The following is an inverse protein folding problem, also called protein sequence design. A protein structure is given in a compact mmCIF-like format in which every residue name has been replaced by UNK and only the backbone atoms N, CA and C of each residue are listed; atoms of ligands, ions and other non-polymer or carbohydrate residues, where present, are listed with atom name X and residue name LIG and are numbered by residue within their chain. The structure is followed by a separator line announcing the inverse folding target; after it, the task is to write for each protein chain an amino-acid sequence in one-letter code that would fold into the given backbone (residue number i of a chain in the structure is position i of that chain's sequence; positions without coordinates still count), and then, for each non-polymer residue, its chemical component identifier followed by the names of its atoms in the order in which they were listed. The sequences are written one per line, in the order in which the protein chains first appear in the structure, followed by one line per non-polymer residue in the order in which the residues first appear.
data_IF_203253307013
#
_entry.id   IF_203253307013
#
_cell.length_a   1.000
_cell.length_b   1.000
_cell.length_c   1.000
_cell.angle_alpha   90.00
_cell.angle_beta   90.00
_cell.angle_gamma   90.00
#
_symmetry.space_group_name_H-M   'P 1'
#
loop_
_entity.id
_entity.type
_entity.pdbx_description
1 polymer ?
#
# COMPACT_ATOMS: atom_id res chain seq x y z
N UNK A 1 6.68 40.47 5.64
CA UNK A 1 8.16 40.16 6.55
C UNK A 1 8.25 38.75 7.63
N UNK A 2 7.81 38.31 8.59
CA UNK A 2 8.16 37.17 8.99
C UNK A 2 7.30 36.41 7.69
N UNK A 3 6.62 36.43 7.58
CA UNK A 3 5.95 35.21 6.51
C UNK A 3 7.24 35.25 5.13
N UNK A 4 7.03 35.96 4.33
CA UNK A 4 7.93 36.80 3.42
C UNK A 4 9.40 35.71 3.43
N UNK A 5 9.67 35.93 4.80
CA UNK A 5 11.24 35.44 5.12
C UNK A 5 11.08 34.11 5.60
N UNK A 6 9.98 33.14 5.43
CA UNK A 6 9.72 31.89 5.53
C UNK A 6 9.31 31.20 4.60
N UNK A 7 8.86 31.85 3.31
CA UNK A 7 8.77 31.52 2.09
C UNK A 7 10.44 30.68 1.22
N UNK A 8 11.22 32.58 1.42
CA UNK A 8 12.40 32.25 1.12
C UNK A 8 13.64 31.00 1.43
N UNK A 9 13.23 30.68 3.14
CA UNK A 9 13.97 29.64 3.75
C UNK A 9 13.07 28.87 2.79
N UNK A 10 12.29 28.23 3.10
CA UNK A 10 11.77 27.30 2.31
C UNK A 10 12.13 26.53 1.14
N UNK A 11 12.26 27.72 0.19
CA UNK A 11 12.97 27.31 -0.78
C UNK A 11 14.10 27.31 -0.95
N UNK A 12 15.22 27.76 -0.11
CA UNK A 12 16.33 27.04 0.30
C UNK A 12 16.71 26.20 0.65
N UNK A 13 15.77 25.47 1.49
CA UNK A 13 15.58 24.08 2.31
C UNK A 13 15.35 23.21 1.17
N UNK A 14 14.86 23.10 0.40
CA UNK A 14 13.74 22.38 -0.51
C UNK A 14 15.30 21.91 -1.68
N UNK A 15 16.13 22.74 -2.06
CA UNK A 15 17.28 22.78 -3.07
C UNK A 15 18.39 21.89 -1.82
N UNK A 16 17.99 21.03 -1.38
CA UNK A 16 18.85 20.39 -0.08
C UNK A 16 18.13 18.65 -0.42
N UNK A 17 19.10 17.27 -0.40
CA UNK A 17 18.78 16.43 -0.04
C UNK A 17 17.19 16.28 1.35
N UNK A 18 16.40 15.87 1.25
CA UNK A 18 16.07 14.50 0.70
C UNK A 18 15.06 15.54 -0.92
N UNK A 19 15.26 16.08 -1.19
CA UNK A 19 14.43 17.05 -1.92
C UNK A 19 14.61 17.08 -3.25
N UNK A 20 13.97 17.04 -4.39
CA UNK A 20 14.87 16.94 -6.11
C UNK A 20 13.82 18.14 -6.47
N UNK A 21 13.86 17.98 -7.97
CA UNK A 21 13.42 19.03 -8.66
C UNK A 21 11.86 18.83 -8.72
N UNK A 22 11.04 17.49 -8.73
CA UNK A 22 9.81 17.22 -8.96
C UNK A 22 9.23 18.13 -7.28
N UNK A 23 10.06 17.77 -6.44
CA UNK A 23 9.05 18.85 -4.93
C UNK A 23 8.90 19.73 -4.88
N UNK A 24 10.07 20.35 -5.76
CA UNK A 24 10.10 21.58 -6.06
C UNK A 24 8.57 22.38 -6.57
N UNK A 25 8.50 21.33 -7.77
CA UNK A 25 7.35 22.01 -8.76
C UNK A 25 6.01 21.54 -8.45
N UNK A 26 6.07 20.34 -7.35
CA UNK A 26 4.87 20.06 -6.36
C UNK A 26 4.51 20.74 -5.40
N UNK A 27 5.49 21.87 -5.03
CA UNK A 27 5.52 22.68 -3.82
C UNK A 27 4.29 24.37 -4.49
N UNK A 28 5.62 24.65 -5.87
CA UNK A 28 4.83 25.98 -6.44
C UNK A 28 3.48 25.47 -7.10
N UNK A 29 3.31 24.23 -7.54
CA UNK A 29 2.46 23.91 -8.20
C UNK A 29 0.50 24.20 -7.13
N UNK A 30 0.96 23.60 -5.46
CA UNK A 30 -0.30 24.09 -4.80
C UNK A 30 0.11 25.73 -4.61
N UNK A 31 0.90 25.57 -4.39
CA UNK A 31 0.92 27.61 -4.25
C UNK A 31 0.20 27.99 -4.97
N UNK A 32 0.65 27.76 -6.61
CA UNK A 32 -0.09 28.66 -7.65
C UNK A 32 -1.47 28.58 -7.61
N UNK A 33 -1.70 27.00 -7.70
CA UNK A 33 -3.19 26.40 -8.19
C UNK A 33 -4.23 26.48 -7.26
N UNK A 34 -3.97 26.08 -5.67
CA UNK A 34 -4.32 26.27 -4.37
C UNK A 34 -4.04 27.34 -3.21
N UNK A 35 -3.63 28.30 -3.90
CA UNK A 35 -3.18 29.80 -3.56
C UNK A 35 -2.75 29.40 -1.24
N UNK A 36 -1.83 28.39 -1.72
CA UNK A 36 -1.86 27.98 -0.46
C UNK A 36 0.13 28.43 0.12
N UNK A 37 -0.48 29.28 1.13
CA UNK A 37 0.68 30.60 1.48
C UNK A 37 1.63 30.01 2.75
N UNK A 38 0.83 29.01 3.41
CA UNK A 38 1.23 28.64 4.39
C UNK A 38 2.75 27.53 4.23
N UNK A 39 3.98 28.14 4.68
CA UNK A 39 5.52 27.41 4.17
C UNK A 39 5.03 26.20 4.77
N UNK A 40 5.03 26.01 6.06
CA UNK A 40 4.89 24.77 7.05
C UNK A 40 3.92 23.42 6.14
N UNK A 41 3.10 24.03 5.88
CA UNK A 41 2.04 23.01 5.23
C UNK A 41 3.01 22.70 3.27
N UNK A 42 4.02 23.80 2.93
CA UNK A 42 3.89 23.75 1.51
C UNK A 42 5.43 22.56 2.27
N UNK A 43 6.06 22.27 2.94
CA UNK A 43 6.93 21.90 3.77
C UNK A 43 6.27 20.48 3.55
N UNK A 44 5.46 19.97 4.54
CA UNK A 44 5.41 19.01 4.88
C UNK A 44 4.68 18.16 3.69
N UNK A 45 3.86 18.74 2.48
CA UNK A 45 3.80 18.75 1.29
C UNK A 45 5.03 18.04 0.08
N UNK A 46 5.98 18.44 0.38
CA UNK A 46 7.35 18.19 -0.29
C UNK A 46 8.21 17.09 0.17
N UNK A 47 7.82 17.16 1.74
CA UNK A 47 8.38 16.18 2.33
C UNK A 47 7.43 14.63 1.95
N UNK A 48 5.96 14.70 2.39
CA UNK A 48 4.95 13.49 1.43
C UNK A 48 5.41 13.15 0.62
N UNK A 49 5.69 14.25 -0.70
CA UNK A 49 5.99 13.70 -1.80
C UNK A 49 7.26 12.91 -2.06
N UNK A 50 8.33 13.39 -1.15
CA UNK A 50 9.95 12.95 -0.99
C UNK A 50 9.58 11.56 -0.20
N UNK A 51 9.01 11.26 0.60
CA UNK A 51 8.64 9.74 1.57
C UNK A 51 7.96 9.04 0.54
N UNK A 52 7.09 9.21 -0.61
CA UNK A 52 6.42 8.34 -1.15
C UNK A 52 7.53 7.81 -2.46
N UNK A 53 8.38 8.42 -2.44
CA UNK A 53 9.64 7.91 -3.75
C UNK A 53 10.30 6.85 -2.74
N UNK A 54 10.47 7.13 -1.73
CA UNK A 54 11.00 5.62 -0.79
C UNK A 54 10.47 5.19 -0.52
N UNK A 55 9.10 4.63 -0.73
CA UNK A 55 7.91 4.17 -0.57
C UNK A 55 7.01 3.51 0.52
N UNK A 56 7.01 5.20 1.53
CA UNK A 56 5.81 5.80 2.18
C UNK A 56 4.69 6.02 1.56
N UNK A 57 3.80 5.20 2.21
CA UNK A 57 2.56 5.32 1.87
C UNK A 57 1.64 6.86 1.91
N UNK A 58 2.07 7.32 3.11
CA UNK A 58 2.00 8.28 3.84
C UNK A 58 2.78 8.92 4.62
N UNK A 59 3.06 10.60 5.53
CA UNK A 59 3.39 11.07 6.57
C UNK A 59 3.21 11.21 7.94
N UNK A 60 3.41 10.49 8.41
CA UNK A 60 2.56 10.83 9.78
C UNK A 60 3.36 12.16 10.84
N UNK A 61 2.09 12.79 10.48
CA UNK A 61 2.52 13.73 11.42
C UNK A 61 2.77 13.82 12.60
N UNK A 62 2.44 13.09 13.05
CA UNK A 62 2.48 12.85 14.64
C UNK A 62 3.64 12.74 15.09
N UNK A 63 4.54 12.47 14.11
CA UNK A 63 6.29 12.19 14.79
C UNK A 63 7.43 13.19 14.08
N UNK A 64 8.06 13.69 14.54
CA UNK A 64 9.04 14.41 13.98
C UNK A 64 10.26 14.21 13.69
N UNK A 65 9.96 12.24 14.03
CA UNK A 65 11.22 11.58 13.70
C UNK A 65 11.67 11.69 11.65
N UNK A 66 10.53 12.31 11.01
CA UNK A 66 10.07 11.69 9.57
C UNK A 66 10.77 12.81 9.00
N UNK A 67 11.46 14.04 9.35
CA UNK A 67 12.22 15.46 8.89
C UNK A 67 14.05 15.19 8.88
N UNK A 68 14.08 15.47 7.95
CA UNK A 68 15.59 16.32 7.35
C UNK A 68 15.13 17.63 8.66
N UNK A 69 16.44 17.34 9.43
CA UNK A 69 16.50 18.31 10.60
C UNK A 69 16.71 20.17 9.89
N UNK A 70 17.14 19.68 8.35
CA UNK A 70 16.93 20.81 7.49
C UNK A 70 15.51 21.68 7.86
N UNK A 71 14.26 21.69 7.39
CA UNK A 71 13.21 21.64 7.28
C UNK A 71 12.80 22.90 8.15
N UNK A 72 13.23 22.12 9.29
CA UNK A 72 12.87 22.79 10.61
C UNK A 72 13.90 24.39 11.14
N UNK A 73 15.00 23.64 10.92
CA UNK A 73 16.28 24.41 11.24
C UNK A 73 16.62 25.80 10.64
N UNK A 74 16.16 25.61 9.11
CA UNK A 74 16.30 27.15 8.54
C UNK A 74 14.92 27.80 8.30
N UNK A 75 13.96 27.04 9.14
CA UNK A 75 12.41 27.75 9.13
C UNK A 75 12.19 28.21 10.19
N UNK A 76 13.07 28.54 11.88
CA UNK A 76 12.82 28.67 13.11
C UNK A 76 11.39 28.08 13.68
N UNK A 77 10.99 26.64 13.00
CA UNK A 77 9.28 26.15 13.55
C UNK A 77 9.73 25.34 14.43
N UNK A 78 9.38 25.04 15.31
CA UNK A 78 9.14 23.78 16.51
C UNK A 78 8.08 22.53 15.55
N UNK A 79 8.21 21.74 15.33
CA UNK A 79 7.53 20.82 14.39
C UNK A 79 5.87 21.10 15.78
N UNK A 80 4.85 20.90 15.26
CA UNK A 80 3.66 20.97 15.78
C UNK A 80 3.32 20.03 16.61
N UNK A 81 2.40 20.13 17.54
CA UNK A 81 1.92 18.92 18.15
C UNK A 81 0.44 18.31 17.60
N UNK A 82 -0.58 17.33 17.50
CA UNK A 82 -1.17 16.84 16.81
C UNK A 82 -2.32 18.24 16.97
N UNK A 83 -2.67 18.52 17.70
CA UNK A 83 -3.87 19.79 18.03
C UNK A 83 -3.65 21.30 17.34
N UNK A 84 -2.12 21.09 16.95
CA UNK A 84 -1.81 22.42 15.84
C UNK A 84 -2.02 21.99 14.54
N UNK A 85 -1.44 20.82 14.44
CA UNK A 85 -1.61 20.32 12.76
C UNK A 85 -3.25 20.37 12.83
N UNK A 86 -4.12 19.96 13.19
CA UNK A 86 -5.32 19.75 13.03
C UNK A 86 -5.99 21.10 12.51
N UNK A 87 -5.31 22.42 13.37
CA UNK A 87 -5.94 23.78 12.99
C UNK A 87 -5.06 24.16 11.55
N UNK A 88 -3.82 23.75 11.93
CA UNK A 88 -2.73 24.02 10.45
C UNK A 88 -4.04 23.25 9.18
N UNK A 89 -3.99 22.16 9.39
CA UNK A 89 -5.10 21.21 8.52
C UNK A 89 -6.38 22.64 7.94
N UNK A 90 -7.13 22.45 8.42
CA UNK A 90 -8.17 23.21 8.75
C UNK A 90 -8.27 24.29 7.89
N UNK A 91 -7.04 25.13 8.25
CA UNK A 91 -7.02 27.11 7.51
C UNK A 91 -6.30 26.02 5.89
N UNK A 92 -5.88 24.94 5.69
CA UNK A 92 -4.81 25.14 4.20
C UNK A 92 -6.28 24.62 3.66
N UNK A 93 -5.32 25.15 2.31
CA UNK A 93 -6.27 25.39 0.81
C UNK A 93 -6.21 24.45 0.24
N UNK A 94 -5.06 23.19 0.38
CA UNK A 94 -4.34 21.95 -0.78
C UNK A 94 -4.63 20.93 0.39
N UNK A 95 -4.66 20.80 1.16
CA UNK A 95 -5.17 19.70 2.34
C UNK A 95 -7.26 19.66 2.72
N UNK A 96 -7.25 18.33 2.35
CA UNK A 96 -8.60 17.96 2.63
C UNK A 96 -9.05 16.81 3.37
N UNK A 97 -10.05 16.69 3.61
CA UNK A 97 -10.29 15.24 4.01
C UNK A 97 -10.77 14.08 3.18
N UNK A 98 -10.89 13.23 3.04
CA UNK A 98 -11.48 12.06 2.15
C UNK A 98 -12.55 12.20 1.47
N UNK A 99 -12.22 12.20 0.21
CA UNK A 99 -13.33 12.51 -0.80
C UNK A 99 -13.72 13.94 -1.12
N UNK A 100 -13.05 14.78 -0.82
CA UNK A 100 -13.20 16.54 -1.02
C UNK A 100 -12.50 16.94 -2.55
N UNK A 101 -11.28 16.07 -2.65
CA UNK A 101 -10.86 15.96 -3.95
C UNK A 101 -9.79 17.26 -3.90
N UNK A 102 -9.17 17.49 -2.54
CA UNK A 102 -7.53 18.04 -2.12
C UNK A 102 -6.54 17.02 -2.99
N UNK A 103 -5.26 17.91 -3.39
CA UNK A 103 -3.92 17.33 -3.50
C UNK A 103 -3.46 16.39 -2.84
N UNK A 104 -3.53 16.84 -1.62
CA UNK A 104 -3.07 16.46 -0.11
C UNK A 104 -4.85 15.92 0.63
N UNK A 105 -4.61 14.37 1.46
CA UNK A 105 -5.76 14.38 2.31
C UNK A 105 -5.05 13.99 3.43
N UNK A 106 -5.79 14.39 4.68
CA UNK A 106 -5.98 14.07 6.18
C UNK A 106 -6.79 13.01 6.21
N UNK A 107 -5.65 11.52 6.95
CA UNK A 107 -6.23 10.41 6.89
C UNK A 107 -6.39 9.89 8.19
N UNK A 108 -6.83 8.88 9.25
CA UNK A 108 -6.22 8.49 10.73
C UNK A 108 -5.91 9.21 11.80
N UNK A 109 -6.14 10.65 11.51
CA UNK A 109 -5.89 11.84 12.22
C UNK A 109 -4.48 12.35 11.98
N UNK A 110 -3.37 11.85 11.93
CA UNK A 110 -2.12 12.26 11.51
C UNK A 110 -1.29 11.66 9.76
N UNK A 111 -2.40 11.30 9.32
CA UNK A 111 -1.60 10.38 8.14
C UNK A 111 -1.87 11.27 6.81
N UNK A 112 -0.58 12.10 6.69
CA UNK A 112 -0.86 12.85 5.58
C UNK A 112 -0.09 12.56 4.34
N UNK A 113 -1.11 12.25 2.68
CA UNK A 113 -1.25 11.05 1.75
C UNK A 113 -1.31 12.03 0.67
N UNK A 114 -0.58 11.80 -0.19
CA UNK A 114 -0.74 12.53 -1.88
C UNK A 114 -2.25 11.82 -2.14
N UNK A 115 -3.05 12.42 -2.22
CA UNK A 115 -4.41 11.93 -2.65
C UNK A 115 -4.52 10.84 -3.68
N UNK A 116 -4.32 10.41 -4.61
CA UNK A 116 -3.93 9.63 -5.30
C UNK A 116 -3.28 7.89 -4.63
N UNK A 117 -2.60 7.89 -3.70
CA UNK A 117 -1.93 6.79 -2.96
C UNK A 117 -2.91 6.76 -2.04
N UNK A 118 -3.83 7.69 -1.26
CA UNK A 118 -4.97 7.25 -0.11
C UNK A 118 -5.85 6.51 -0.91
N UNK A 119 -6.29 7.20 -2.18
CA UNK A 119 -7.35 6.17 -3.31
C UNK A 119 -6.85 4.85 -3.55
N UNK A 120 -5.90 4.49 -4.08
CA UNK A 120 -5.08 3.39 -4.27
C UNK A 120 -5.64 2.51 -3.13
N UNK A 121 -4.82 2.84 -1.58
CA UNK A 121 -5.19 2.17 -0.30
C UNK A 121 -6.81 2.25 -0.09
N UNK A 122 -7.89 2.61 -0.72
CA UNK A 122 -9.15 2.25 -0.50
C UNK A 122 -9.44 1.44 -1.63
N UNK A 123 -9.05 1.92 -2.39
CA UNK A 123 -9.22 0.24 -3.54
C UNK A 123 -8.98 -0.98 -3.25
N UNK A 124 -7.81 -0.79 -2.91
CA UNK A 124 -7.33 -2.06 -2.45
C UNK A 124 -7.82 -2.56 -1.49
N UNK A 125 -7.99 -1.39 -0.04
CA UNK A 125 -8.80 -2.49 0.95
C UNK A 125 -10.18 -2.83 0.78
N UNK A 126 -10.96 -2.03 -0.15
CA UNK A 126 -12.08 -2.60 -0.60
C UNK A 126 -11.74 -3.48 -1.58
N UNK A 127 -11.71 -3.61 -2.31
CA UNK A 127 -11.54 -4.82 -3.16
C UNK A 127 -11.24 -6.11 -2.67
N UNK A 128 -10.09 -6.15 -1.50
CA UNK A 128 -10.10 -6.92 -0.44
C UNK A 128 -10.85 -7.40 0.50
N UNK A 129 -11.87 -6.56 1.04
CA UNK A 129 -13.09 -6.90 1.97
C UNK A 129 -14.05 -7.19 1.31
N UNK A 130 -14.19 -6.66 -0.21
CA UNK A 130 -15.63 -7.27 -1.32
C UNK A 130 -15.28 -8.77 -0.96
N UNK A 131 -13.83 -9.40 -1.62
CA UNK A 131 -13.23 -10.40 -1.76
C UNK A 131 -13.14 -11.61 -0.68
N UNK A 132 -13.63 -11.05 0.54
CA UNK A 132 -13.49 -11.66 1.73
C UNK A 132 -14.90 -11.82 2.17
N UNK A 133 -15.53 -11.62 1.67
CA UNK A 133 -17.14 -11.58 1.52
C UNK A 133 -17.79 -12.98 1.92
N UNK A 134 -18.58 -13.91 2.21
CA UNK A 134 -18.20 -14.99 1.87
C UNK A 134 -19.52 -15.33 0.89
N UNK A 135 -18.89 -15.51 -0.31
CA UNK A 135 -19.62 -15.68 -1.41
C UNK A 135 -20.38 -17.28 -1.45
N UNK A 136 -21.45 -17.29 -1.21
CA UNK A 136 -22.17 -18.76 -1.40
C UNK A 136 -21.69 -19.82 -2.78
N UNK A 137 -21.30 -19.27 -4.00
CA UNK A 137 -20.80 -20.15 -5.10
C UNK A 137 -19.85 -20.75 -4.93
N UNK A 138 -18.37 -20.58 -4.16
CA UNK A 138 -17.44 -21.59 -4.18
C UNK A 138 -17.56 -22.08 -3.02
N UNK A 139 -18.31 -23.44 -2.32
CA UNK A 139 -17.67 -24.14 -1.36
C UNK A 139 -18.10 -25.40 -2.16
N UNK A 140 -16.35 -25.97 -2.13
CA UNK A 140 -16.60 -26.96 -2.80
C UNK A 140 -17.19 -28.50 -1.97
N UNK A 141 -18.03 -29.09 -2.73
CA UNK A 141 -18.53 -30.13 -1.96
C UNK A 141 -18.09 -31.10 -1.10
N UNK A 142 -16.78 -31.81 -1.84
CA UNK A 142 -15.86 -32.45 -1.48
C UNK A 142 -14.41 -31.57 -0.98
N UNK A 143 -14.63 -31.34 -0.20
CA UNK A 143 -13.43 -30.88 0.59
C UNK A 143 -12.50 -31.82 1.19
N UNK A 144 -11.12 -32.10 1.29
CA UNK A 144 -10.60 -32.93 1.85
C UNK A 144 -10.11 -32.73 3.38
N UNK A 145 -10.70 -34.04 3.92
CA UNK A 145 -10.66 -33.79 5.68
C UNK A 145 -9.41 -33.31 6.39
N UNK A 146 -9.94 -32.29 7.06
CA UNK A 146 -8.56 -31.77 7.72
C UNK A 146 -8.52 -32.74 8.36
N UNK A 147 -6.97 -33.36 8.82
CA UNK A 147 -6.37 -34.14 10.24
C UNK A 147 -6.18 -33.09 11.16
N UNK A 148 -6.65 -33.34 12.13
CA UNK A 148 -6.76 -32.52 13.54
C UNK A 148 -5.77 -33.82 14.45
N UNK A 149 -4.53 -33.61 14.36
CA UNK A 149 -3.51 -34.23 15.64
C UNK A 149 -2.00 -33.55 14.77
N UNK A 150 -1.58 -32.41 15.81
CA UNK A 150 -0.32 -31.46 15.58
C UNK A 150 0.28 -32.00 14.23
N UNK A 151 -0.34 -30.65 14.05
CA UNK A 151 -0.15 -30.63 12.28
C UNK A 151 1.43 -30.49 11.84
N UNK A 152 2.32 -31.23 10.82
CA UNK A 152 3.59 -31.24 10.69
C UNK A 152 3.44 -29.73 9.81
N UNK A 153 4.74 -29.55 8.73
CA UNK A 153 4.69 -28.99 7.62
C UNK A 153 3.97 -29.34 6.29
N UNK A 154 3.36 -30.57 6.35
CA UNK A 154 2.58 -30.99 5.04
C UNK A 154 1.26 -31.17 5.86
N UNK A 155 0.64 -30.81 7.30
CA UNK A 155 -0.82 -30.81 7.42
C UNK A 155 -1.20 -29.54 7.29
N UNK A 156 0.15 -28.09 7.42
CA UNK A 156 -0.55 -26.74 7.74
C UNK A 156 -0.18 -26.46 5.76
N UNK A 157 -0.08 -27.14 5.18
CA UNK A 157 -0.29 -26.83 3.58
C UNK A 157 -0.94 -27.59 2.87
N UNK A 158 -1.44 -28.70 3.42
CA UNK A 158 -3.05 -29.05 3.78
C UNK A 158 -4.17 -27.97 3.68
N UNK A 159 -4.05 -28.16 5.16
CA UNK A 159 -4.57 -26.80 5.66
C UNK A 159 -5.25 -25.83 4.23
N UNK A 160 -3.73 -25.18 4.10
CA UNK A 160 -3.89 -24.20 2.89
C UNK A 160 -4.52 -24.64 1.51
N UNK A 161 -4.31 -25.53 1.61
CA UNK A 161 -5.01 -25.81 0.13
C UNK A 161 -6.55 -25.65 0.44
N UNK A 162 -7.26 -26.37 1.92
CA UNK A 162 -8.54 -26.37 2.27
C UNK A 162 -8.65 -24.75 2.67
N UNK A 163 -8.53 -24.40 2.82
CA UNK A 163 -8.46 -22.67 3.19
C UNK A 163 -8.96 -21.70 1.93
N UNK A 164 -7.60 -22.40 0.71
CA UNK A 164 -7.42 -21.78 -0.48
C UNK A 164 -8.48 -21.61 -0.81
N UNK A 165 -9.18 -23.36 -1.73
CA UNK A 165 -10.45 -23.40 -2.01
C UNK A 165 -11.61 -22.90 -1.79
N UNK A 166 -11.72 -22.55 0.10
CA UNK A 166 -12.84 -21.90 0.13
C UNK A 166 -13.12 -20.49 0.36
N UNK A 167 -11.98 -19.78 -0.01
CA UNK A 167 -12.04 -18.35 0.20
C UNK A 167 -11.36 -17.62 -1.31
N UNK A 168 -12.08 -16.48 -1.88
CA UNK A 168 -12.15 -15.61 -3.72
C UNK A 168 -10.71 -15.27 -3.28
N UNK A 169 -9.87 -14.98 -2.31
CA UNK A 169 -9.00 -14.83 -2.14
C UNK A 169 -7.78 -15.47 -0.89
N UNK A 170 -7.00 -15.95 -1.13
CA UNK A 170 -6.26 -15.97 -0.31
C UNK A 170 -4.71 -15.92 -0.17
N UNK A 171 -4.02 -15.88 0.20
CA UNK A 171 -2.31 -15.45 0.79
C UNK A 171 -1.74 -16.36 1.25
N UNK A 172 -0.97 -17.30 0.50
CA UNK A 172 -0.07 -18.24 0.88
C UNK A 172 1.64 -17.67 1.17
N UNK A 173 1.76 -17.48 2.85
CA UNK A 173 3.64 -16.70 2.69
C UNK A 173 4.28 -17.54 3.49
N UNK A 174 5.72 -17.36 3.55
CA UNK A 174 6.63 -18.00 4.29
C UNK A 174 7.96 -17.86 3.38
N UNK A 175 8.87 -18.61 4.41
CA UNK A 175 10.31 -18.19 3.78
C UNK A 175 10.49 -19.62 2.48
N UNK A 176 12.11 -18.72 2.38
CA UNK A 176 12.42 -20.13 1.09
C UNK A 176 12.51 -21.10 1.58
N UNK A 177 12.05 -22.46 1.09
CA UNK A 177 11.64 -23.56 1.36
C UNK A 177 10.69 -24.70 2.13
N UNK A 178 9.49 -23.65 2.23
CA UNK A 178 8.63 -23.55 3.10
C UNK A 178 7.23 -24.55 2.17
N UNK A 179 7.80 -24.79 1.08
CA UNK A 179 6.43 -25.81 0.24
C UNK A 179 5.54 -24.70 -0.35
N UNK A 180 5.27 -23.41 -0.44
CA UNK A 180 5.06 -22.65 -1.18
C UNK A 180 4.60 -23.01 -2.44
N UNK A 181 5.17 -23.71 -3.30
CA UNK A 181 5.44 -23.66 -4.32
C UNK A 181 4.54 -25.18 -4.68
N UNK A 182 4.35 -26.33 -3.67
CA UNK A 182 4.06 -27.39 -3.35
C UNK A 182 2.68 -27.25 -2.90
N UNK A 183 2.47 -26.52 -2.17
CA UNK A 183 0.92 -25.98 -1.46
C UNK A 183 -0.11 -25.50 -2.72
N UNK A 184 0.53 -24.56 -3.83
CA UNK A 184 -0.17 -24.06 -5.17
C UNK A 184 -0.32 -25.80 -5.79
N UNK A 185 0.34 -26.26 -5.93
CA UNK A 185 0.30 -27.41 -6.85
C UNK A 185 -1.09 -28.04 -6.34
N UNK A 186 -0.49 -28.33 -4.75
CA UNK A 186 -1.59 -29.25 -4.23
C UNK A 186 -3.27 -28.19 -4.46
N UNK A 187 -3.04 -27.07 -4.40
CA UNK A 187 -4.53 -26.14 -4.81
C UNK A 187 -5.08 -26.34 -6.14
N UNK A 188 -4.34 -26.38 -6.83
CA UNK A 188 -4.89 -26.94 -8.81
C UNK A 188 -5.03 -28.03 -8.87
N UNK A 189 -4.48 -29.19 -8.10
CA UNK A 189 -4.75 -30.29 -8.56
C UNK A 189 -6.03 -30.61 -7.63
N UNK A 190 -6.43 -29.90 -6.83
CA UNK A 190 -7.50 -30.04 -5.93
C UNK A 190 -8.40 -29.15 -6.68
N UNK A 191 -8.67 -27.90 -7.11
CA UNK A 191 -9.44 -27.25 -8.03
C UNK A 191 -9.90 -27.85 -9.41
N UNK A 192 -8.81 -28.30 -9.80
CA UNK A 192 -9.14 -28.80 -11.27
C UNK A 192 -10.22 -30.59 -10.45
N UNK A 193 -9.44 -31.78 -9.81
CA UNK A 193 -10.58 -32.40 -9.92
C UNK A 193 -11.99 -31.83 -9.03
N UNK A 194 -12.24 -31.18 -8.11
CA UNK A 194 -13.32 -31.17 -7.27
C UNK A 194 -14.15 -30.02 -8.51
N UNK A 195 -13.76 -29.89 -10.24
CA UNK A 195 -14.59 -28.88 -10.82
C UNK A 195 -15.67 -29.83 -11.65
N UNK A 196 -17.08 -29.10 -11.37
CA UNK A 196 -17.63 -30.20 -12.02
C UNK A 196 -18.49 -29.32 -12.83
N UNK A 197 -17.96 -27.99 -13.31
CA UNK A 197 -18.38 -27.60 -14.29
C UNK A 197 -18.53 -27.87 -16.00
N UNK A 198 -19.75 -27.66 -16.84
CA UNK A 198 -19.77 -27.50 -18.22
C UNK A 198 -18.27 -27.15 -19.34
N UNK A 199 -17.93 -26.09 -18.45
CA UNK A 199 -17.12 -25.27 -18.99
C UNK A 199 -15.58 -25.50 -18.28
N UNK A 200 -14.23 -25.67 -19.42
CA UNK A 200 -13.33 -25.80 -18.78
C UNK A 200 -12.53 -24.78 -17.51
N UNK A 201 -12.13 -25.42 -16.74
CA UNK A 201 -11.50 -23.83 -15.52
C UNK A 201 -10.16 -23.43 -16.44
N UNK A 202 -9.98 -21.69 -16.08
CA UNK A 202 -8.97 -20.94 -17.07
C UNK A 202 -8.50 -20.33 -15.62
N UNK A 203 -6.86 -21.08 -15.38
CA UNK A 203 -6.24 -20.61 -14.99
C UNK A 203 -4.93 -19.90 -15.82
N UNK A 204 -4.82 -18.50 -14.95
CA UNK A 204 -3.93 -17.91 -15.70
C UNK A 204 -2.87 -17.52 -14.18
N UNK A 205 -1.40 -17.73 -14.89
CA UNK A 205 -0.26 -17.61 -13.72
C UNK A 205 0.13 -16.60 -13.59
N UNK A 206 0.20 -15.59 -13.28
CA UNK A 206 1.23 -14.33 -13.24
C UNK A 206 2.12 -14.24 -12.20
N UNK A 207 3.67 -13.06 -12.59
CA UNK A 207 4.06 -12.75 -11.69
C UNK A 207 4.41 -11.24 -12.00
N UNK A 208 5.12 -10.16 -10.78
CA UNK A 208 5.52 -8.91 -11.41
C UNK A 208 6.74 -8.40 -12.25
N UNK A 209 7.45 -9.54 -12.53
CA UNK A 209 8.64 -9.65 -13.62
C UNK A 209 8.81 -10.68 -14.09
N UNK A 210 9.32 -10.48 -15.48
CA UNK A 210 9.96 -11.61 -16.19
C UNK A 210 10.16 -12.83 -15.99
N UNK A 211 11.26 -12.72 -15.32
CA UNK A 211 12.24 -13.66 -14.30
C UNK A 211 11.24 -14.29 -13.41
N UNK A 212 10.41 -13.83 -12.66
CA UNK A 212 9.73 -14.18 -11.61
C UNK A 212 8.80 -15.55 -12.46
N UNK A 213 8.05 -14.88 -13.80
CA UNK A 213 6.97 -15.32 -14.92
C UNK A 213 7.73 -16.69 -14.75
N UNK A 214 8.82 -16.61 -15.95
CA UNK A 214 9.52 -17.54 -16.22
C UNK A 214 9.76 -18.75 -15.48
N UNK A 215 10.08 -18.57 -13.93
CA UNK A 215 10.09 -19.02 -12.78
C UNK A 215 9.07 -19.98 -12.57
N UNK A 216 8.09 -19.38 -12.42
CA UNK A 216 6.58 -19.93 -12.43
C UNK A 216 6.16 -20.83 -13.00
N UNK A 217 6.43 -20.33 -14.59
CA UNK A 217 5.98 -21.54 -15.67
C UNK A 217 6.43 -22.47 -15.32
N UNK A 218 8.06 -22.87 -15.05
CA UNK A 218 8.59 -23.87 -15.02
C UNK A 218 8.25 -24.80 -14.10
N UNK A 219 8.34 -24.02 -12.88
CA UNK A 219 8.01 -24.55 -11.59
C UNK A 219 6.58 -25.43 -11.46
N UNK A 220 5.42 -24.62 -12.31
CA UNK A 220 3.93 -25.34 -12.45
C UNK A 220 3.82 -26.74 -13.57
N UNK A 221 5.02 -26.07 -14.91
CA UNK A 221 5.22 -27.33 -15.34
C UNK A 221 5.80 -28.58 -15.04
N UNK A 222 7.10 -28.24 -14.51
CA UNK A 222 7.62 -29.57 -13.36
C UNK A 222 7.03 -30.22 -12.83
N UNK A 223 5.90 -29.39 -11.81
CA UNK A 223 4.97 -29.80 -11.11
C UNK A 223 3.87 -30.53 -11.73
N UNK A 224 3.62 -30.75 -12.59
CA UNK A 224 2.49 -31.51 -14.05
C UNK A 224 3.16 -32.59 -14.14
N UNK A 225 4.36 -32.78 -14.74
CA UNK A 225 4.95 -34.20 -14.76
C UNK A 225 5.49 -35.18 -13.95
N UNK A 226 5.27 -34.56 -12.58
CA UNK A 226 5.62 -35.43 -11.40
C UNK A 226 4.29 -36.30 -10.97
#
# INVERSE_FOLDING_TARGET
MKEETNIESLKQALRSEPFTAADRIFVQFLADNYKEENPLVLGIAALCNAATREGHSFLDLSSSETLPSLLLNDMDYAWPNLGEWERIVQSSTCIGKESEGFPLVIARRSALYLNKYYEYEKILAHSLVEKTAPDSIHSPKSLPREKQESPNTEDLQQVAVVQALKNQIYIISGGPGTGKTTTVLGYLTQAILSHEGENPLRITAVAPTGKAAARLSESIRNGMTR
#
